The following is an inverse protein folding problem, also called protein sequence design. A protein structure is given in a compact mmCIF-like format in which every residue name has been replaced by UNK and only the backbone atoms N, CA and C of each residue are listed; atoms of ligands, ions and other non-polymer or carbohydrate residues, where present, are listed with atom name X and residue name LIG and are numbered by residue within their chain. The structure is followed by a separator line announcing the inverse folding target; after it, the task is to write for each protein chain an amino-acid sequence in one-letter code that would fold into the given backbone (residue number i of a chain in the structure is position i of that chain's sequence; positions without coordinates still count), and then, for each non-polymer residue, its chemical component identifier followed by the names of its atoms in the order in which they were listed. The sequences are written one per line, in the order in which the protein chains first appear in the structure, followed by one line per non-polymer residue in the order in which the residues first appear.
data_IF_680011041946
#
_entry.id   IF_680011041946
#
_cell.length_a   1.000
_cell.length_b   1.000
_cell.length_c   1.000
_cell.angle_alpha   90.00
_cell.angle_beta   90.00
_cell.angle_gamma   90.00
#
_symmetry.space_group_name_H-M   'P 1'
#
loop_
_entity.id
_entity.type
_entity.pdbx_description
1 polymer ?
#
# COMPACT_ATOMS: atom_id res chain seq x y z
N UNK A 1 -47.88 13.47 -28.75
CA UNK A 1 -48.02 13.45 -27.00
C UNK A 1 -47.01 12.32 -27.02
N UNK A 2 -45.57 12.49 -26.97
CA UNK A 2 -44.27 12.16 -26.77
C UNK A 2 -44.37 11.99 -25.06
N UNK A 3 -43.80 10.09 -25.34
CA UNK A 3 -43.62 9.65 -24.06
C UNK A 3 -42.27 10.73 -23.67
N UNK A 4 -42.60 10.43 -22.23
CA UNK A 4 -41.02 10.96 -21.46
C UNK A 4 -40.89 9.47 -20.80
N UNK A 5 -39.78 8.89 -21.26
CA UNK A 5 -39.22 8.14 -20.30
C UNK A 5 -38.44 8.15 -19.25
N UNK A 6 -38.10 7.66 -18.39
CA UNK A 6 -37.63 7.30 -17.05
C UNK A 6 -36.44 7.86 -16.91
N UNK A 7 -35.81 9.07 -16.55
CA UNK A 7 -34.61 9.28 -15.72
C UNK A 7 -34.40 8.81 -14.57
N UNK A 8 -34.09 7.79 -14.06
CA UNK A 8 -33.49 7.17 -13.27
C UNK A 8 -32.27 7.42 -13.43
N UNK A 9 -32.35 8.60 -12.39
CA UNK A 9 -30.71 9.12 -11.98
C UNK A 9 -29.60 7.89 -10.86
N UNK A 10 -28.80 7.62 -11.69
CA UNK A 10 -27.49 6.34 -11.35
C UNK A 10 -27.10 7.41 -10.72
N UNK A 11 -27.07 7.40 -9.21
CA UNK A 11 -26.04 8.15 -8.12
C UNK A 11 -25.15 7.22 -7.71
N UNK A 12 -23.79 7.22 -8.88
CA UNK A 12 -22.80 6.30 -8.60
C UNK A 12 -22.40 6.90 -7.61
N UNK A 13 -22.30 5.95 -6.46
CA UNK A 13 -21.11 5.93 -5.16
C UNK A 13 -20.00 5.77 -5.62
N UNK A 14 -19.16 6.52 -5.55
CA UNK A 14 -17.69 6.64 -5.65
C UNK A 14 -17.19 5.23 -5.26
N UNK A 15 -16.87 4.33 -5.89
CA UNK A 15 -16.44 3.43 -6.05
C UNK A 15 -14.63 3.54 -5.22
N UNK A 16 -14.61 2.66 -4.23
CA UNK A 16 -13.26 2.71 -3.29
C UNK A 16 -12.14 2.83 -3.32
N UNK A 17 -11.32 3.89 -3.71
CA UNK A 17 -10.23 4.53 -4.13
C UNK A 17 -9.41 3.50 -4.20
N UNK A 18 -9.37 2.59 -4.98
CA UNK A 18 -8.07 1.31 -5.24
C UNK A 18 -6.96 2.05 -6.47
N UNK A 19 -7.45 2.85 -6.87
CA UNK A 19 -6.56 3.41 -8.05
C UNK A 19 -5.25 4.18 -7.65
N UNK A 20 -4.73 4.55 -6.08
CA UNK A 20 -3.39 4.96 -5.75
C UNK A 20 -2.37 4.05 -5.02
N UNK A 21 -2.63 2.62 -4.88
CA UNK A 21 -2.05 1.62 -4.52
C UNK A 21 -1.27 0.99 -5.58
N UNK A 22 -1.63 0.71 -6.80
CA UNK A 22 -0.68 0.02 -7.67
C UNK A 22 0.60 0.71 -7.58
N UNK A 23 0.91 2.51 -7.70
CA UNK A 23 2.34 2.91 -7.55
C UNK A 23 2.58 2.31 -5.70
N UNK A 24 2.51 2.19 -4.76
CA UNK A 24 3.00 1.87 -3.91
C UNK A 24 3.25 0.47 -3.82
N UNK A 25 2.19 -0.76 -4.01
CA UNK A 25 3.15 -2.10 -4.40
C UNK A 25 4.25 -1.87 -5.63
N UNK A 26 4.21 -1.14 -6.71
CA UNK A 26 5.31 -1.06 -7.40
C UNK A 26 6.66 -0.82 -6.11
N UNK A 27 6.48 0.13 -5.36
CA UNK A 27 7.62 0.94 -4.69
C UNK A 27 7.93 -0.29 -3.81
N UNK A 28 7.76 -0.92 -3.07
CA UNK A 28 7.86 -2.35 -2.20
C UNK A 28 8.49 -3.78 -2.78
N UNK A 29 7.38 -3.95 -4.47
CA UNK A 29 8.55 -4.79 -5.43
C UNK A 29 9.68 -4.54 -6.00
N UNK A 30 10.04 -2.82 -6.23
CA UNK A 30 11.34 -2.59 -6.49
C UNK A 30 12.60 -2.56 -5.61
N UNK A 31 12.08 -2.08 -4.33
CA UNK A 31 12.61 -2.13 -3.29
C UNK A 31 13.51 -3.60 -2.84
N UNK A 32 12.58 -4.40 -2.46
CA UNK A 32 13.32 -5.47 -2.39
C UNK A 32 14.15 -6.35 -3.84
N UNK A 33 13.55 -6.10 -4.98
CA UNK A 33 14.46 -6.64 -5.72
C UNK A 33 15.59 -6.03 -6.15
N UNK A 34 15.60 -4.43 -6.08
CA UNK A 34 17.44 -3.59 -5.84
C UNK A 34 17.95 -4.37 -4.38
N UNK A 35 17.15 -4.22 -3.24
CA UNK A 35 17.59 -4.37 -2.02
C UNK A 35 17.78 -2.88 -1.25
N UNK A 36 16.80 -2.12 -1.78
CA UNK A 36 16.81 -0.74 -1.38
C UNK A 36 16.25 -0.54 0.32
N UNK A 37 16.83 0.09 0.83
CA UNK A 37 16.06 0.80 1.98
C UNK A 37 14.88 1.01 2.12
N UNK A 38 13.41 1.24 2.73
CA UNK A 38 12.82 1.88 2.88
C UNK A 38 12.70 2.63 4.10
N UNK A 39 11.58 3.91 4.17
CA UNK A 39 11.16 4.38 5.21
C UNK A 39 9.81 4.22 5.62
N UNK A 40 9.22 3.54 5.81
CA UNK A 40 7.66 3.30 6.43
C UNK A 40 7.69 4.08 7.63
N UNK A 41 6.14 4.82 7.43
CA UNK A 41 5.55 5.62 8.72
C UNK A 41 4.36 4.90 8.89
N UNK A 42 3.63 4.82 9.77
CA UNK A 42 2.55 3.71 10.08
C UNK A 42 1.73 4.31 11.25
N UNK A 43 0.15 4.20 11.04
CA UNK A 43 -0.93 4.92 11.95
C UNK A 43 -0.35 5.00 13.38
N UNK A 44 -0.14 4.51 13.96
CA UNK A 44 0.44 3.93 15.11
C UNK A 44 1.62 4.92 15.56
N UNK A 45 2.98 5.12 14.85
CA UNK A 45 4.26 5.75 15.05
C UNK A 45 4.23 7.05 13.87
N UNK A 46 3.90 7.97 14.54
CA UNK A 46 4.58 9.15 13.26
C UNK A 46 6.19 9.56 13.17
N UNK A 47 6.95 8.98 13.89
CA UNK A 47 8.31 8.07 13.64
C UNK A 47 8.32 7.41 12.59
N UNK A 48 9.00 7.55 11.49
CA UNK A 48 9.14 6.74 10.53
C UNK A 48 10.56 5.57 10.98
N UNK A 49 10.29 4.39 10.60
CA UNK A 49 11.21 3.49 10.86
C UNK A 49 11.89 3.44 9.26
N UNK A 50 13.14 3.39 9.43
CA UNK A 50 14.12 2.49 8.13
C UNK A 50 14.02 0.71 7.90
N UNK A 51 13.57 0.17 7.00
CA UNK A 51 13.72 -1.03 7.19
C UNK A 51 14.47 -1.29 5.57
N UNK A 52 14.43 -2.72 5.62
CA UNK A 52 15.58 -3.45 4.33
C UNK A 52 13.95 -4.63 4.05
N UNK A 53 13.20 -4.00 2.74
CA UNK A 53 11.93 -5.20 2.27
C UNK A 53 13.07 -6.51 1.89
N UNK A 54 12.12 -7.34 1.96
CA UNK A 54 12.85 -8.71 1.83
C UNK A 54 11.48 -9.31 1.09
N UNK A 55 10.11 -9.69 1.32
CA UNK A 55 9.20 -10.08 0.81
C UNK A 55 7.75 -9.23 0.87
N UNK A 56 6.53 -9.65 -0.09
CA UNK A 56 5.83 -9.30 -0.04
C UNK A 56 4.96 -10.34 -0.31
N UNK A 57 4.18 -11.17 1.38
CA UNK A 57 3.13 -11.92 1.25
C UNK A 57 1.80 -11.58 1.01
N UNK A 58 0.73 -12.15 0.22
CA UNK A 58 -0.92 -12.25 0.52
C UNK A 58 -1.33 -13.22 0.95
N UNK A 59 -1.79 -13.04 2.31
CA UNK A 59 -2.32 -14.16 2.92
C UNK A 59 -3.95 -13.39 3.25
N UNK A 60 -5.04 -14.48 2.98
CA UNK A 60 -5.96 -14.42 3.21
C UNK A 60 -6.86 -12.87 2.66
N UNK A 61 -6.26 -12.66 1.63
CA UNK A 61 -6.51 -11.25 1.09
C UNK A 61 -5.90 -10.06 1.89
N UNK A 62 -4.93 -10.29 2.50
CA UNK A 62 -4.37 -9.12 3.05
C UNK A 62 -2.55 -8.99 2.91
N UNK A 63 -2.55 -7.98 2.06
CA UNK A 63 -1.23 -7.98 1.88
C UNK A 63 -0.16 -7.63 3.33
N UNK A 64 0.99 -8.23 3.23
CA UNK A 64 1.90 -8.37 4.42
C UNK A 64 3.43 -8.19 3.83
N UNK A 65 4.37 -7.13 4.39
CA UNK A 65 5.41 -6.58 3.83
C UNK A 65 6.14 -7.46 5.21
N UNK A 66 6.99 -7.70 4.43
CA UNK A 66 8.33 -8.66 5.45
C UNK A 66 9.65 -7.84 5.17
N UNK A 67 10.45 -7.53 6.08
CA UNK A 67 11.35 -6.45 6.46
C UNK A 67 12.15 -6.68 7.45
N UNK A 68 13.52 -6.88 6.98
CA UNK A 68 14.59 -6.86 8.32
C UNK A 68 14.88 -5.71 8.96
N UNK A 69 15.00 -5.55 9.78
CA UNK A 69 15.74 -4.11 11.15
C UNK A 69 16.48 -4.95 12.04
N UNK A 70 17.49 -4.11 12.32
CA UNK A 70 18.55 -4.44 13.36
C UNK A 70 18.55 -6.43 13.37
N UNK A 71 18.62 -6.64 12.14
CA UNK A 71 19.17 -8.36 11.92
C UNK A 71 17.81 -8.87 12.20
N UNK A 72 16.49 -8.31 12.80
CA UNK A 72 15.29 -9.83 12.87
C UNK A 72 14.42 -9.31 11.97
N UNK A 73 13.86 -10.43 11.25
CA UNK A 73 13.04 -10.43 10.01
C UNK A 73 11.31 -10.13 11.28
N UNK A 74 10.75 -8.97 10.40
CA UNK A 74 9.03 -8.70 11.17
C UNK A 74 8.48 -8.41 9.60
N UNK A 75 7.21 -8.61 10.38
CA UNK A 75 5.84 -8.45 8.82
C UNK A 75 4.86 -7.33 9.39
N UNK A 76 4.69 -6.28 8.77
CA UNK A 76 4.02 -5.54 9.04
C UNK A 76 2.85 -6.00 7.59
N UNK A 77 1.55 -5.79 7.90
CA UNK A 77 0.11 -5.13 7.14
C UNK A 77 0.33 -4.23 6.83
N UNK A 78 0.43 -3.81 5.13
CA UNK A 78 0.82 -2.55 4.34
C UNK A 78 -0.77 -2.01 4.48
N UNK A 79 -1.67 -2.28 4.68
CA UNK A 79 -2.82 -1.43 5.63
C UNK A 79 -2.41 -0.24 6.73
N UNK A 80 -1.41 -0.73 7.21
CA UNK A 80 -1.18 0.10 8.68
C UNK A 80 0.00 1.02 8.34
N UNK A 81 0.43 0.76 7.21
CA UNK A 81 1.64 1.84 6.87
C UNK A 81 0.82 3.20 6.06
N UNK A 82 1.37 4.06 6.68
CA UNK A 82 0.46 5.43 5.93
C UNK A 82 1.49 6.29 4.65
N UNK A 83 2.82 5.89 4.55
CA UNK A 83 3.86 6.41 3.36
C UNK A 83 4.55 5.56 3.62
N UNK A 84 4.96 5.51 1.99
CA UNK A 84 6.51 4.76 1.90
C UNK A 84 7.38 5.16 1.12
N UNK A 85 8.82 5.26 1.36
CA UNK A 85 9.57 6.45 0.52
C UNK A 85 11.02 5.82 0.99
N UNK A 86 11.35 5.86 -0.66
CA UNK A 86 12.78 4.89 -0.96
C UNK A 86 14.23 6.23 -0.15
N UNK A 87 14.77 5.36 0.46
CA UNK A 87 16.77 5.63 0.88
C UNK A 87 17.08 5.50 -0.52
N UNK A 88 17.59 7.27 -1.02
CA UNK A 88 18.73 6.84 -1.52
C UNK A 88 19.96 7.27 -0.68
N UNK A 89 20.69 6.30 -0.78
CA UNK A 89 21.63 6.48 -0.29
C UNK A 89 23.37 7.33 -1.50
#
# INVERSE_FOLDING_TARGET
MIHDMHADRIEIEPEPEELDRCDELDIYEQAIVLKQKLLLTTAESNDGIVVLPVDLETRDGTEFLHYELNGEVSSIDINNIESVEQVVE
#
